data_IF_929979669388
#
_entry.id   IF_929979669388
#
_cell.length_a   1.000
_cell.length_b   1.000
_cell.length_c   1.000
_cell.angle_alpha   90.00
_cell.angle_beta   90.00
_cell.angle_gamma   90.00
#
_symmetry.space_group_name_H-M   'P 1'
#
loop_
_entity.id
_entity.type
_entity.pdbx_description
1 polymer ?
#
# COMPACT_ATOMS: atom_id res chain seq x y z
N UNK A 1 69.00 -42.80 8.81
CA UNK A 1 68.64 -41.57 10.06
C UNK A 1 66.66 -41.19 10.07
N UNK A 2 66.01 -41.73 11.06
CA UNK A 2 64.58 -41.33 11.15
C UNK A 2 63.81 -40.07 11.23
N UNK A 3 62.94 -40.12 10.22
CA UNK A 3 61.75 -38.94 10.99
C UNK A 3 60.55 -39.49 10.42
N UNK A 4 59.56 -39.90 10.98
CA UNK A 4 58.47 -40.15 10.64
C UNK A 4 57.68 -39.09 11.56
N UNK A 5 56.45 -38.41 10.77
CA UNK A 5 55.73 -38.67 11.63
C UNK A 5 53.63 -38.34 10.60
N UNK A 6 52.95 -39.26 11.45
CA UNK A 6 52.11 -39.72 10.37
C UNK A 6 50.82 -39.01 11.77
N UNK A 7 49.42 -38.82 11.32
CA UNK A 7 47.86 -38.64 12.30
C UNK A 7 47.05 -39.41 11.44
N UNK A 8 46.38 -39.74 12.32
CA UNK A 8 45.60 -41.25 11.85
C UNK A 8 44.08 -40.66 12.52
N UNK A 9 42.67 -40.82 12.03
CA UNK A 9 41.95 -40.52 11.85
C UNK A 9 41.21 -41.67 13.47
N UNK A 10 40.25 -41.28 14.44
CA UNK A 10 39.24 -42.23 14.95
C UNK A 10 38.31 -41.13 15.57
N UNK A 11 37.03 -41.70 15.22
CA UNK A 11 35.62 -40.88 16.09
C UNK A 11 35.60 -42.25 17.10
N UNK A 12 34.90 -41.48 18.60
CA UNK A 12 34.46 -42.17 19.31
C UNK A 12 33.23 -41.36 20.09
N UNK A 13 32.08 -42.14 19.95
CA UNK A 13 30.87 -41.97 21.23
C UNK A 13 30.99 -42.17 21.48
N UNK A 14 30.57 -41.74 23.25
CA UNK A 14 30.15 -42.42 24.44
C UNK A 14 29.14 -41.74 25.34
N UNK A 15 28.07 -42.72 25.36
CA UNK A 15 27.55 -42.71 26.37
C UNK A 15 27.27 -42.88 27.72
N UNK A 16 27.12 -42.21 28.67
CA UNK A 16 26.94 -42.59 30.15
C UNK A 16 25.69 -42.37 30.99
N UNK A 17 24.87 -43.26 31.72
CA UNK A 17 24.00 -43.17 32.57
C UNK A 17 24.62 -42.51 33.95
N UNK A 18 23.96 -41.93 34.89
CA UNK A 18 24.09 -41.22 35.97
C UNK A 18 22.69 -41.70 37.25
N UNK A 19 22.74 -41.65 38.32
CA UNK A 19 21.81 -42.33 39.28
C UNK A 19 20.89 -41.48 39.67
N UNK A 20 19.88 -42.09 40.08
CA UNK A 20 18.81 -42.02 41.00
C UNK A 20 19.11 -41.80 42.36
N UNK A 21 18.49 -40.15 43.07
CA UNK A 21 18.49 -39.85 44.32
C UNK A 21 16.95 -39.91 44.45
N UNK A 22 16.66 -40.64 45.83
CA UNK A 22 15.13 -40.25 46.43
C UNK A 22 15.33 -39.16 47.29
N UNK A 23 14.47 -37.95 47.20
CA UNK A 23 14.34 -36.89 48.30
C UNK A 23 13.05 -36.69 48.82
N UNK A 24 12.86 -37.48 50.53
CA UNK A 24 11.94 -37.12 50.97
C UNK A 24 11.62 -35.58 51.44
N UNK A 25 10.15 -35.20 51.02
CA UNK A 25 9.98 -34.06 52.48
C UNK A 25 9.71 -32.29 51.89
N UNK A 26 8.40 -32.24 51.56
CA UNK A 26 8.42 -30.86 50.84
C UNK A 26 7.96 -29.98 52.00
N UNK A 27 8.25 -29.22 52.33
CA UNK A 27 7.43 -27.76 53.26
C UNK A 27 6.02 -27.33 53.23
N UNK A 28 5.38 -27.29 54.42
CA UNK A 28 4.13 -26.62 54.47
C UNK A 28 4.02 -25.38 53.58
N UNK A 29 3.41 -25.17 52.44
CA UNK A 29 2.92 -23.98 51.53
C UNK A 29 2.03 -22.60 52.50
N UNK A 30 2.40 -21.83 52.48
CA UNK A 30 1.87 -20.36 53.40
C UNK A 30 0.45 -20.61 52.73
N UNK A 31 -0.56 -20.22 53.34
CA UNK A 31 -1.90 -19.91 53.15
C UNK A 31 -2.22 -18.98 52.43
N UNK A 32 -2.96 -19.06 51.37
CA UNK A 32 -3.13 -18.58 50.19
C UNK A 32 -4.14 -17.39 50.22
N UNK A 33 -4.27 -16.32 49.98
CA UNK A 33 -5.11 -15.19 50.08
C UNK A 33 -6.53 -15.64 49.54
N UNK A 34 -7.62 -15.24 50.49
CA UNK A 34 -8.90 -15.34 50.14
C UNK A 34 -9.04 -14.58 48.63
N UNK A 35 -9.58 -16.00 47.80
CA UNK A 35 -9.94 -15.35 46.49
C UNK A 35 -11.36 -14.76 46.23
N UNK A 36 -11.56 -13.25 46.44
CA UNK A 36 -13.20 -12.58 46.07
C UNK A 36 -13.25 -13.24 44.80
N UNK A 37 -13.86 -14.20 44.44
CA UNK A 37 -14.47 -14.55 43.24
C UNK A 37 -15.04 -13.08 42.91
N UNK A 38 -14.77 -12.87 41.38
CA UNK A 38 -15.41 -11.56 40.93
C UNK A 38 -17.35 -12.09 40.45
N UNK A 39 -18.16 -11.62 41.01
CA UNK A 39 -19.47 -11.83 40.66
C UNK A 39 -19.41 -11.98 39.12
N UNK A 40 -19.77 -13.56 38.77
CA UNK A 40 -20.69 -13.57 37.34
C UNK A 40 -20.88 -12.31 36.77
N UNK A 41 -20.33 -11.43 35.51
CA UNK A 41 -20.85 -10.39 35.20
C UNK A 41 -22.86 -10.91 34.55
N UNK A 42 -23.50 -9.85 34.68
CA UNK A 42 -24.97 -10.18 34.49
C UNK A 42 -24.74 -10.85 32.97
N UNK A 43 -25.61 -11.84 32.34
CA UNK A 43 -25.26 -12.36 31.21
C UNK A 43 -25.55 -10.91 30.42
N UNK A 44 -24.38 -10.15 29.46
CA UNK A 44 -24.57 -9.30 28.46
C UNK A 44 -25.69 -9.77 27.54
N UNK A 45 -26.54 -8.49 27.41
CA UNK A 45 -27.75 -8.48 26.58
C UNK A 45 -26.26 -8.16 25.10
N UNK A 46 -26.63 -8.12 24.02
CA UNK A 46 -26.09 -7.50 23.08
C UNK A 46 -25.53 -6.17 23.20
N UNK A 47 -24.31 -6.28 23.76
CA UNK A 47 -23.62 -4.57 23.82
C UNK A 47 -23.60 -4.40 22.23
N UNK A 48 -24.10 -3.24 22.25
CA UNK A 48 -24.28 -2.11 21.32
C UNK A 48 -22.80 -1.22 20.86
N UNK A 49 -22.39 -1.77 19.99
CA UNK A 49 -21.23 -1.18 19.73
C UNK A 49 -21.32 -0.66 18.48
N UNK A 50 -20.39 0.70 18.24
CA UNK A 50 -19.79 1.66 17.19
C UNK A 50 -18.72 1.28 16.65
N UNK A 51 -18.77 0.70 15.76
CA UNK A 51 -17.73 0.52 14.50
C UNK A 51 -17.55 1.84 13.72
N UNK A 52 -16.58 1.72 12.89
CA UNK A 52 -16.30 3.03 11.99
C UNK A 52 -14.77 2.31 11.32
N UNK A 53 -14.74 3.17 10.33
CA UNK A 53 -13.59 3.18 9.19
C UNK A 53 -13.27 4.19 8.45
N UNK A 54 -12.31 4.97 8.00
CA UNK A 54 -11.98 5.88 7.06
C UNK A 54 -12.09 5.06 6.03
N UNK A 55 -12.85 5.28 4.91
CA UNK A 55 -13.40 4.99 3.27
C UNK A 55 -12.01 4.76 2.42
N UNK A 56 -11.78 6.02 1.93
CA UNK A 56 -10.31 5.78 1.14
C UNK A 56 -9.54 6.20 1.95
N UNK A 57 -8.40 5.02 2.45
CA UNK A 57 -7.51 4.95 3.95
C UNK A 57 -6.14 5.41 2.87
N UNK A 58 -5.66 5.36 1.50
CA UNK A 58 -4.54 5.84 1.08
C UNK A 58 -4.46 6.71 0.18
N UNK A 59 -3.89 8.13 0.38
CA UNK A 59 -4.98 9.28 0.06
C UNK A 59 -3.77 9.77 -1.80
N UNK A 60 -2.86 9.02 -1.94
CA UNK A 60 -2.56 8.84 -3.29
C UNK A 60 -3.63 8.13 -4.25
N UNK A 61 -4.64 7.73 -3.58
CA UNK A 61 -5.87 7.28 -4.58
C UNK A 61 -6.58 8.29 -4.69
N UNK A 62 -7.21 8.66 -5.91
CA UNK A 62 -8.45 10.01 -6.38
C UNK A 62 -9.73 9.12 -6.19
N UNK A 63 -9.91 8.17 -5.72
CA UNK A 63 -11.69 7.19 -5.68
C UNK A 63 -11.35 6.22 -4.46
N UNK A 64 -12.24 6.08 -3.74
CA UNK A 64 -12.43 5.14 -3.04
C UNK A 64 -12.53 4.03 -3.85
N UNK A 65 -12.87 3.95 -4.47
CA UNK A 65 -13.36 2.23 -5.24
C UNK A 65 -11.99 1.42 -5.54
N UNK A 66 -10.88 2.37 -6.10
CA UNK A 66 -9.59 2.18 -6.43
C UNK A 66 -8.91 1.45 -5.02
N UNK A 67 -9.22 1.54 -4.49
CA UNK A 67 -8.35 1.14 -3.04
C UNK A 67 -9.19 0.50 -2.01
N UNK A 68 -10.79 0.33 -2.42
CA UNK A 68 -11.71 -1.05 -1.83
C UNK A 68 -11.16 -2.02 -2.65
N UNK A 69 -11.25 -1.76 -3.65
CA UNK A 69 -11.31 -3.02 -4.58
C UNK A 69 -9.32 -3.78 -4.26
N UNK A 70 -8.24 -3.00 -4.12
CA UNK A 70 -7.12 -3.58 -3.49
C UNK A 70 -7.33 -4.40 -1.89
N UNK A 71 -7.90 -3.15 -1.24
CA UNK A 71 -8.39 -3.57 0.35
C UNK A 71 -8.82 -5.55 0.55
N UNK A 72 -10.05 -5.06 -0.67
CA UNK A 72 -10.41 -6.57 -0.59
C UNK A 72 -10.25 -7.61 -1.28
N UNK A 73 -8.84 -7.19 -2.40
CA UNK A 73 -8.14 -8.78 -2.84
C UNK A 73 -6.97 -8.42 -1.72
N UNK A 74 -6.28 -7.93 -0.77
CA UNK A 74 -5.50 -8.08 -0.03
C UNK A 74 -6.08 -8.97 1.44
N UNK A 75 -7.17 -8.51 1.87
CA UNK A 75 -7.64 -8.79 2.93
C UNK A 75 -7.88 -10.45 3.27
N UNK A 76 -6.90 -11.03 4.20
CA UNK A 76 -6.34 -12.14 4.43
C UNK A 76 -6.08 -13.04 3.56
N UNK A 77 -5.08 -12.63 3.00
CA UNK A 77 -4.55 -13.27 1.63
C UNK A 77 -3.07 -13.29 1.65
N UNK A 78 -2.19 -13.72 1.07
CA UNK A 78 -1.00 -13.19 0.99
C UNK A 78 -0.54 -12.67 -0.22
N UNK A 79 0.48 -11.83 -0.02
CA UNK A 79 1.06 -10.89 -1.46
C UNK A 79 0.62 -11.71 -2.42
N UNK A 80 1.43 -12.37 -2.77
CA UNK A 80 0.98 -13.59 -3.98
C UNK A 80 -0.57 -14.04 -4.93
N UNK A 81 -1.30 -14.01 -3.93
CA UNK A 81 -2.55 -14.49 -3.81
C UNK A 81 -3.20 -13.40 -4.23
N UNK A 82 -3.20 -12.08 -3.32
CA UNK A 82 -3.74 -11.31 -3.82
C UNK A 82 -3.58 -10.58 -5.34
N UNK A 83 -2.25 -10.43 -5.71
CA UNK A 83 -1.56 -10.05 -6.94
C UNK A 83 -1.94 -11.30 -7.91
N UNK A 84 -2.10 -12.60 -8.09
CA UNK A 84 -2.89 -13.37 -9.25
C UNK A 84 -4.18 -12.82 -8.43
N UNK A 85 -5.14 -12.88 -8.15
CA UNK A 85 -6.55 -12.63 -7.85
C UNK A 85 -6.49 -10.89 -8.97
N UNK A 86 -6.00 -10.48 -8.62
CA UNK A 86 -5.73 -8.96 -9.47
C UNK A 86 -5.30 -9.39 -10.57
N UNK A 87 -4.41 -9.70 -11.59
CA UNK A 87 -4.21 -10.21 -12.37
C UNK A 87 -4.99 -10.31 -13.58
N UNK A 88 -5.97 -11.54 -13.18
CA UNK A 88 -7.17 -11.67 -14.28
C UNK A 88 -7.77 -10.57 -14.66
N UNK A 89 -7.97 -9.48 -13.66
CA UNK A 89 -8.87 -8.64 -14.28
C UNK A 89 -8.02 -7.71 -14.95
N UNK A 90 -6.84 -7.46 -15.66
CA UNK A 90 -5.91 -7.07 -16.15
C UNK A 90 -5.06 -8.07 -17.48
N UNK A 91 -5.46 -8.96 -17.57
CA UNK A 91 -5.11 -9.71 -18.36
C UNK A 91 -3.54 -10.04 -18.42
N UNK A 92 -3.23 -10.11 -17.02
CA UNK A 92 -1.51 -10.27 -16.55
C UNK A 92 -0.73 -9.41 -17.14
N UNK A 93 -1.55 -7.60 -17.05
CA UNK A 93 -0.65 -6.81 -16.78
C UNK A 93 -0.52 -5.64 -15.98
N UNK A 94 -0.69 -6.51 -14.63
CA UNK A 94 -0.50 -6.09 -13.35
C UNK A 94 -1.60 -5.44 -12.93
N UNK A 95 -1.67 -5.29 -11.41
CA UNK A 95 -2.67 -4.43 -10.74
C UNK A 95 -2.63 -2.93 -10.73
N UNK A 96 -1.59 -2.86 -10.81
CA UNK A 96 -1.00 -0.99 -10.68
C UNK A 96 -1.33 -0.38 -12.17
N UNK A 97 -1.82 -1.23 -13.32
CA UNK A 97 -2.04 -0.53 -14.66
C UNK A 97 -3.31 0.10 -14.85
N UNK A 98 -4.14 -0.28 -14.16
CA UNK A 98 -5.65 0.78 -14.55
C UNK A 98 -5.36 1.91 -13.52
N UNK A 99 -4.32 1.92 -12.11
CA UNK A 99 -4.34 2.83 -11.31
C UNK A 99 -3.48 4.27 -11.90
N UNK A 100 -3.18 4.52 -13.44
CA UNK A 100 -2.36 5.01 -14.05
C UNK A 100 -3.26 5.83 -14.16
N UNK A 101 -2.74 7.20 -13.74
CA UNK A 101 -4.15 8.41 -14.49
C UNK A 101 -4.79 8.58 -13.09
N UNK A 102 -5.25 7.93 -12.26
CA UNK A 102 -6.86 8.15 -11.04
C UNK A 102 -5.90 7.92 -9.90
N UNK A 103 -4.04 8.62 -9.79
CA UNK A 103 -3.54 8.94 -8.57
C UNK A 103 -3.35 10.87 -8.39
N UNK A 104 -3.33 11.01 -7.38
CA UNK A 104 -2.81 12.73 -7.11
C UNK A 104 -1.45 12.53 -6.95
N UNK A 105 -0.80 12.56 -8.90
CA UNK A 105 0.20 12.70 -8.99
C UNK A 105 0.02 13.53 -10.59
N UNK A 106 0.90 14.48 -11.02
CA UNK A 106 0.66 14.66 -12.26
C UNK A 106 1.40 13.86 -13.44
N UNK A 107 1.67 14.91 -14.45
CA UNK A 107 2.00 13.88 -15.51
C UNK A 107 3.83 13.24 -15.31
N UNK A 108 4.29 14.37 -14.70
CA UNK A 108 5.77 14.07 -14.04
C UNK A 108 5.84 13.14 -13.22
N UNK A 109 4.79 13.13 -12.72
CA UNK A 109 4.54 12.11 -10.96
C UNK A 109 4.59 12.33 -10.21
N UNK A 110 4.72 14.16 -10.17
CA UNK A 110 5.05 14.86 -8.42
C UNK A 110 3.58 14.95 -7.61
N UNK A 111 3.43 15.23 -6.94
CA UNK A 111 2.15 15.33 -6.27
C UNK A 111 1.79 16.87 -5.92
N UNK A 112 0.71 17.24 -6.56
CA UNK A 112 0.15 18.41 -6.61
C UNK A 112 0.04 19.25 -5.09
N UNK A 113 0.15 20.31 -5.22
CA UNK A 113 -0.35 20.80 -3.84
C UNK A 113 -2.01 20.65 -3.56
N UNK A 114 -2.73 20.84 -4.51
CA UNK A 114 -4.55 20.16 -4.19
C UNK A 114 -4.52 19.33 -5.28
N UNK A 115 -5.41 17.84 -4.66
CA UNK A 115 -6.02 17.16 -5.43
C UNK A 115 -7.71 17.27 -5.30
N UNK A 116 -8.10 16.70 -6.23
CA UNK A 116 -9.22 16.48 -6.65
C UNK A 116 -9.59 14.74 -6.31
N UNK A 117 -10.09 14.32 -5.07
CA UNK A 117 -10.37 12.66 -4.81
C UNK A 117 -11.24 12.97 -3.98
N UNK A 118 -12.27 11.93 -4.50
CA UNK A 118 -14.06 11.68 -3.99
C UNK A 118 -14.17 12.82 -4.38
N UNK A 119 -14.48 13.47 -5.73
CA UNK A 119 -15.13 15.03 -6.19
C UNK A 119 -14.70 15.96 -5.45
N UNK A 120 -14.15 15.71 -4.39
CA UNK A 120 -13.85 17.14 -3.58
C UNK A 120 -12.59 17.68 -3.83
N UNK A 121 -11.99 18.67 -4.05
CA UNK A 121 -10.90 19.15 -4.62
C UNK A 121 -10.28 20.09 -2.81
N UNK A 122 -8.82 19.28 -2.46
CA UNK A 122 -8.51 19.44 -1.23
C UNK A 122 -6.98 19.85 -1.18
N UNK A 123 -5.89 20.12 -0.24
CA UNK A 123 -4.70 20.10 0.10
C UNK A 123 -4.42 18.43 0.14
N UNK A 124 -3.23 18.18 -0.65
CA UNK A 124 -2.93 17.23 -0.37
C UNK A 124 -2.32 16.78 0.51
N UNK A 125 -1.38 17.41 1.41
CA UNK A 125 -0.84 17.72 2.54
C UNK A 125 -1.39 17.75 3.54
N UNK A 126 -2.25 18.72 3.44
CA UNK A 126 -3.40 19.12 5.12
C UNK A 126 -5.06 19.18 4.63
N UNK A 127 -5.29 18.04 4.87
CA UNK A 127 -6.63 17.91 4.34
C UNK A 127 -7.80 18.40 5.32
N UNK A 128 -9.11 18.89 4.54
CA UNK A 128 -9.94 19.84 5.96
C UNK A 128 -10.56 18.26 6.53
N UNK A 129 -10.87 17.06 5.98
CA UNK A 129 -11.65 15.97 6.71
C UNK A 129 -11.31 14.70 6.23
N UNK A 130 -11.41 13.76 6.69
CA UNK A 130 -11.54 12.57 6.02
C UNK A 130 -12.71 12.32 6.68
N UNK A 131 -13.09 11.24 5.16
CA UNK A 131 -14.14 10.14 5.13
C UNK A 131 -14.56 8.94 5.48
N UNK A 132 -15.70 8.98 7.21
CA UNK A 132 -15.58 7.95 7.40
C UNK A 132 -16.87 7.19 7.38
N UNK A 133 -17.14 5.76 7.44
CA UNK A 133 -17.84 4.97 7.47
C UNK A 133 -18.66 4.72 8.41
N UNK A 134 -19.48 4.79 9.66
CA UNK A 134 -20.05 4.58 10.68
C UNK A 134 -20.72 3.71 10.45
N UNK A 135 -21.32 2.24 11.09
CA UNK A 135 -21.71 1.57 11.46
C UNK A 135 -22.38 0.92 13.25
N UNK A 136 -23.46 0.21 12.72
CA UNK A 136 -23.76 -0.40 14.51
C UNK A 136 -23.78 -2.03 14.67
N UNK A 137 -23.03 -2.67 15.24
CA UNK A 137 -23.06 -3.75 15.47
C UNK A 137 -24.25 -3.91 17.11
N UNK A 138 -24.53 -4.97 16.98
CA UNK A 138 -25.64 -5.27 17.87
C UNK A 138 -26.87 -5.02 18.36
N UNK A 139 -27.33 -4.29 16.94
CA UNK A 139 -28.60 -3.29 17.17
C UNK A 139 -29.73 -4.70 16.95
N UNK A 140 -31.10 -4.51 17.07
CA UNK A 140 -31.84 -5.77 17.14
C UNK A 140 -32.55 -5.16 15.69
N UNK A 141 -33.27 -6.39 15.78
CA UNK A 141 -34.00 -6.06 14.09
C UNK A 141 -34.87 -5.03 14.06
N UNK A 142 -35.47 -4.38 12.96
CA UNK A 142 -36.58 -3.58 12.88
C UNK A 142 -36.12 -2.32 13.45
N UNK A 143 -35.03 -2.62 14.38
CA UNK A 143 -34.31 -0.82 15.45
C UNK A 143 -34.21 -0.02 14.45
N UNK A 144 -34.91 1.59 15.16
CA UNK A 144 -34.45 2.74 14.17
C UNK A 144 -33.30 3.37 15.12
N UNK A 145 -32.19 4.31 14.58
CA UNK A 145 -30.99 4.34 14.92
C UNK A 145 -31.09 5.90 14.33
N UNK A 146 -31.03 7.26 15.34
CA UNK A 146 -30.77 8.25 15.53
C UNK A 146 -29.66 8.70 16.23
N UNK A 147 -28.88 8.73 14.85
CA UNK A 147 -27.06 9.64 15.28
C UNK A 147 -27.12 10.87 15.52
N UNK A 148 -25.74 11.56 16.11
CA UNK A 148 -25.32 12.71 16.22
C UNK A 148 -23.97 12.66 16.30
N UNK A 149 -23.25 13.18 15.41
CA UNK A 149 -21.88 13.63 15.11
C UNK A 149 -21.54 15.02 15.79
N UNK A 150 -20.96 15.34 16.75
CA UNK A 150 -20.31 16.79 16.88
C UNK A 150 -18.74 16.47 17.05
N UNK A 151 -18.26 17.80 16.61
CA UNK A 151 -16.99 18.17 16.52
C UNK A 151 -16.80 19.62 16.94
N UNK A 152 -17.47 20.21 17.94
CA UNK A 152 -17.68 21.50 18.99
C UNK A 152 -17.53 22.42 18.21
N UNK A 153 -17.80 22.35 17.09
CA UNK A 153 -17.61 24.03 16.39
C UNK A 153 -18.90 24.11 15.43
N UNK A 154 -20.38 23.34 15.38
CA UNK A 154 -21.40 23.25 14.20
C UNK A 154 -22.66 22.44 15.34
N UNK A 155 -23.59 22.97 14.89
CA UNK A 155 -24.53 22.17 15.37
C UNK A 155 -24.75 20.64 14.86
N UNK A 156 -24.57 19.44 15.71
CA UNK A 156 -24.27 18.38 15.38
C UNK A 156 -25.29 17.86 14.15
N UNK A 157 -24.31 17.10 13.44
CA UNK A 157 -25.03 16.83 12.01
C UNK A 157 -26.14 15.73 12.43
N UNK A 158 -27.16 15.69 12.40
CA UNK A 158 -27.98 14.08 12.74
C UNK A 158 -28.49 13.50 11.53
N UNK A 159 -28.65 12.18 11.63
CA UNK A 159 -29.28 11.15 11.07
C UNK A 159 -29.77 10.67 11.66
N UNK A 160 -31.32 9.94 11.05
CA UNK A 160 -32.49 8.81 11.30
C UNK A 160 -32.38 7.74 10.29
N UNK A 161 -32.93 7.09 11.22
CA UNK A 161 -32.87 5.59 9.53
C UNK A 161 -32.49 4.27 10.30
N UNK A 162 -33.32 3.27 9.64
CA UNK A 162 -32.32 1.92 9.97
C UNK A 162 -31.75 1.65 10.11
N UNK A 163 -31.11 0.84 11.70
CA UNK A 163 -30.12 0.69 12.51
C UNK A 163 -28.70 -0.15 11.33
N UNK A 164 -29.35 -0.76 10.55
CA UNK A 164 -28.11 -1.57 9.39
C UNK A 164 -27.61 -0.58 8.34
N UNK A 165 -27.82 0.47 8.74
CA UNK A 165 -27.28 1.89 7.22
C UNK A 165 -25.87 2.13 7.84
N UNK A 166 -24.92 1.62 7.01
CA UNK A 166 -23.73 2.56 7.26
C UNK A 166 -23.92 4.02 6.81
N UNK A 167 -23.83 5.03 7.66
CA UNK A 167 -23.69 6.21 7.83
C UNK A 167 -22.42 6.59 7.08
N UNK A 168 -22.14 7.68 6.43
CA UNK A 168 -21.24 8.24 5.57
C UNK A 168 -21.15 9.37 6.23
N UNK A 169 -19.86 10.24 6.51
CA UNK A 169 -19.88 11.47 6.95
C UNK A 169 -18.08 12.01 6.67
N UNK A 170 -17.96 13.08 6.36
CA UNK A 170 -16.39 13.69 6.66
C UNK A 170 -16.64 14.58 7.94
N UNK A 171 -15.14 13.54 8.71
CA UNK A 171 -14.44 14.25 9.98
C UNK A 171 -13.69 15.15 9.89
N UNK A 172 -13.61 15.98 10.87
CA UNK A 172 -12.45 17.05 10.54
C UNK A 172 -11.13 16.60 10.85
N UNK A 173 -10.04 16.80 10.11
CA UNK A 173 -9.02 16.33 10.04
C UNK A 173 -8.42 16.97 11.52
N UNK A 174 -7.34 16.14 12.48
CA UNK A 174 -6.78 16.81 13.38
C UNK A 174 -7.60 16.98 14.65
N UNK A 175 -9.02 16.70 14.93
CA UNK A 175 -9.96 16.71 16.09
C UNK A 175 -10.56 15.13 16.14
N UNK A 176 -11.02 15.56 17.51
CA UNK A 176 -12.30 14.03 17.57
C UNK A 176 -13.76 14.33 17.07
N UNK A 177 -14.17 13.64 16.73
CA UNK A 177 -15.81 13.95 16.47
C UNK A 177 -16.49 12.99 17.33
N UNK A 178 -17.54 13.22 18.17
CA UNK A 178 -17.92 12.33 19.14
C UNK A 178 -19.75 11.72 18.35
N UNK A 179 -19.30 10.62 18.20
CA UNK A 179 -20.48 9.76 17.49
C UNK A 179 -21.56 9.71 18.38
N UNK A 180 -22.85 10.18 18.32
CA UNK A 180 -23.60 8.70 19.73
C UNK A 180 -24.88 8.77 18.64
N UNK A 181 -25.43 7.49 19.30
CA UNK A 181 -26.46 6.81 18.39
C UNK A 181 -27.46 6.48 19.61
N UNK A 182 -28.73 6.94 19.23
CA UNK A 182 -30.03 6.40 19.78
C UNK A 182 -30.93 5.61 19.00
N UNK A 183 -30.90 3.95 19.85
CA UNK A 183 -31.43 2.73 19.13
C UNK A 183 -32.64 3.07 19.86
N UNK A 184 -33.58 2.79 18.86
CA UNK A 184 -34.91 2.45 19.53
C UNK A 184 -35.70 0.97 18.78
N UNK A 185 -35.71 0.06 19.78
CA UNK A 185 -36.10 -1.37 19.42
C UNK A 185 -37.57 -1.42 19.13
N UNK A 186 -38.28 -2.69 18.78
CA UNK A 186 -39.22 -2.40 18.67
C UNK A 186 -40.57 -2.74 20.06
N UNK A 187 -40.47 -2.60 21.14
CA UNK A 187 -40.79 -2.67 22.19
C UNK A 187 -40.87 -0.70 23.06
N UNK A 188 -39.99 0.05 22.50
CA UNK A 188 -39.72 1.49 22.21
C UNK A 188 -38.90 1.75 23.33
N UNK A 189 -38.04 0.52 23.70
CA UNK A 189 -36.48 1.13 24.81
C UNK A 189 -35.69 1.01 23.60
N UNK A 190 -35.37 2.58 24.23
CA UNK A 190 -34.02 3.68 24.08
C UNK A 190 -32.69 2.97 24.58
N UNK A 191 -32.16 2.63 23.71
CA UNK A 191 -30.46 2.63 24.08
C UNK A 191 -29.58 3.56 23.41
N UNK A 192 -28.70 3.85 24.20
CA UNK A 192 -27.94 4.75 23.65
C UNK A 192 -26.30 4.56 23.74
N UNK A 193 -25.99 4.74 22.72
CA UNK A 193 -23.72 4.63 22.49
C UNK A 193 -23.38 5.67 21.96
N UNK A 194 -21.68 5.28 22.52
CA UNK A 194 -21.39 6.48 22.18
C UNK A 194 -19.84 6.14 22.08
N UNK A 195 -19.40 6.73 21.11
CA UNK A 195 -18.12 6.31 20.72
C UNK A 195 -16.88 8.03 20.12
N UNK A 196 -15.67 8.08 20.31
CA UNK A 196 -15.10 8.90 19.48
C UNK A 196 -14.72 8.84 18.42
N UNK A 197 -14.48 9.42 17.97
CA UNK A 197 -13.66 8.75 16.06
C UNK A 197 -12.62 10.06 15.89
N UNK A 198 -11.64 9.87 16.02
CA UNK A 198 -10.51 10.28 15.75
C UNK A 198 -9.53 9.92 14.56
N UNK A 199 -9.40 9.92 13.66
CA UNK A 199 -8.34 9.79 12.25
C UNK A 199 -7.39 10.31 12.49
N UNK A 200 -6.18 9.02 12.84
CA UNK A 200 -4.80 9.49 12.74
C UNK A 200 -4.37 9.26 11.27
N UNK A 201 -3.98 9.94 10.64
CA UNK A 201 -3.24 10.65 9.56
C UNK A 201 -1.89 10.52 9.60
N UNK A 202 -1.23 9.38 8.53
CA UNK A 202 -0.05 8.92 8.51
C UNK A 202 0.76 9.89 7.68
N UNK A 203 1.83 10.99 7.30
CA UNK A 203 2.55 11.43 6.28
C UNK A 203 2.99 10.19 6.35
N UNK A 204 3.65 9.21 5.58
CA UNK A 204 5.21 8.78 4.94
C UNK A 204 5.60 9.27 3.40
N UNK A 205 6.71 9.39 3.45
CA UNK A 205 7.80 9.52 2.31
C UNK A 205 8.84 8.57 2.40
N UNK A 206 8.36 8.13 0.68
CA UNK A 206 9.57 7.05 0.27
C UNK A 206 10.33 7.98 -0.56
N UNK A 207 11.80 7.40 0.16
CA UNK A 207 12.79 8.36 -0.95
C UNK A 207 14.00 7.31 -1.06
N UNK A 208 14.83 7.47 -1.94
CA UNK A 208 15.98 6.74 -2.55
C UNK A 208 16.12 6.21 -4.00
N UNK A 209 16.48 5.34 -4.42
CA UNK A 209 17.08 5.26 -5.21
C UNK A 209 16.56 4.04 -6.14
N UNK A 210 17.03 3.31 -7.58
CA UNK A 210 15.95 2.49 -8.27
C UNK A 210 15.48 1.43 -7.23
N UNK A 211 15.99 1.02 -6.36
CA UNK A 211 15.28 -0.30 -5.44
C UNK A 211 13.70 0.49 -4.54
N UNK A 212 13.95 1.72 -4.50
CA UNK A 212 13.03 2.77 -3.71
C UNK A 212 11.91 2.84 -4.67
N UNK A 213 12.41 3.46 -5.75
CA UNK A 213 11.85 3.98 -6.83
C UNK A 213 10.82 2.46 -7.48
N UNK A 214 11.63 0.97 -7.44
CA UNK A 214 10.77 -0.05 -7.75
C UNK A 214 11.10 -0.54 -9.42
N UNK A 215 12.35 0.15 -9.68
CA UNK A 215 12.62 0.11 -11.12
C UNK A 215 12.89 -1.13 -11.49
N UNK A 216 12.42 -1.89 -12.44
CA UNK A 216 12.17 -3.21 -13.32
C UNK A 216 10.83 -3.68 -13.10
N UNK A 217 9.81 -2.72 -12.29
CA UNK A 217 8.89 -3.64 -12.58
C UNK A 217 7.64 -2.21 -12.57
N UNK A 218 7.38 -1.90 -13.78
CA UNK A 218 6.60 -0.83 -13.95
C UNK A 218 4.82 -1.06 -13.48
N UNK A 219 4.36 -0.29 -13.50
CA UNK A 219 3.06 -0.23 -13.59
C UNK A 219 2.00 -1.12 -15.05
N UNK A 220 2.51 -0.42 -15.97
CA UNK A 220 2.05 -1.23 -17.09
C UNK A 220 3.28 -1.67 -17.67
N UNK A 221 4.23 -3.02 -18.15
CA UNK A 221 4.73 -3.78 -18.49
C UNK A 221 4.77 -3.42 -19.99
N UNK A 222 5.94 -3.41 -20.58
CA UNK A 222 5.95 -3.49 -22.41
C UNK A 222 5.25 -4.68 -22.85
N UNK A 223 4.41 -4.56 -23.88
CA UNK A 223 3.75 -5.55 -24.48
C UNK A 223 5.14 -5.85 -25.92
N UNK A 224 5.32 -7.20 -25.65
CA UNK A 224 6.37 -7.84 -26.71
C UNK A 224 6.04 -8.42 -27.86
N UNK A 225 7.08 -8.21 -28.90
CA UNK A 225 6.68 -8.78 -30.01
C UNK A 225 7.62 -9.53 -30.29
N UNK A 226 7.05 -10.97 -30.92
CA UNK A 226 7.85 -11.79 -31.51
C UNK A 226 8.79 -11.84 -32.66
N UNK A 227 8.04 -10.78 -33.09
CA UNK A 227 9.04 -10.37 -34.35
C UNK A 227 10.15 -8.89 -33.85
N UNK A 228 11.12 -9.71 -33.38
CA UNK A 228 12.26 -9.09 -32.82
C UNK A 228 13.22 -7.59 -33.52
N UNK A 229 13.82 -6.69 -33.10
CA UNK A 229 14.79 -5.84 -33.34
C UNK A 229 16.05 -6.79 -33.67
N UNK A 230 16.64 -6.12 -34.90
CA UNK A 230 18.06 -6.79 -35.42
C UNK A 230 19.26 -6.11 -34.50
N UNK A 231 19.76 -6.59 -33.94
CA UNK A 231 21.23 -6.50 -33.41
C UNK A 231 22.39 -7.22 -33.78
N UNK A 232 23.21 -6.85 -33.72
CA UNK A 232 24.56 -7.11 -34.08
C UNK A 232 25.47 -7.82 -33.26
N UNK A 233 26.12 -8.72 -33.17
CA UNK A 233 27.04 -9.31 -32.39
C UNK A 233 28.24 -8.60 -32.92
N UNK A 234 29.16 -7.72 -31.57
CA UNK A 234 30.19 -7.00 -32.08
C UNK A 234 31.62 -7.74 -31.48
N UNK A 235 31.73 -9.17 -31.42
CA UNK A 235 31.88 -10.23 -30.59
C UNK A 235 33.24 -10.98 -31.56
N UNK A 236 33.15 -11.05 -32.65
CA UNK A 236 33.85 -12.31 -33.43
C UNK A 236 33.67 -11.43 -34.98
N UNK A 237 34.66 -11.90 -35.04
CA UNK A 237 34.92 -11.51 -36.71
C UNK A 237 33.84 -12.15 -37.85
N UNK A 238 32.87 -12.60 -37.49
CA UNK A 238 32.26 -12.56 -38.43
C UNK A 238 30.75 -11.61 -38.41
N UNK A 239 29.71 -10.59 -38.61
CA UNK A 239 28.55 -10.16 -38.45
C UNK A 239 27.90 -11.51 -37.86
N UNK A 240 27.13 -11.60 -36.84
CA UNK A 240 26.23 -12.50 -36.48
C UNK A 240 25.10 -11.46 -36.40
N UNK A 241 23.94 -11.50 -36.91
CA UNK A 241 22.64 -10.99 -36.42
C UNK A 241 21.72 -11.97 -35.88
N UNK A 242 21.07 -11.54 -34.60
CA UNK A 242 20.37 -11.79 -33.54
C UNK A 242 18.64 -11.07 -33.31
N UNK A 243 18.18 -11.55 -33.47
CA UNK A 243 16.70 -10.83 -32.98
C UNK A 243 16.48 -10.56 -31.95
N UNK A 244 15.92 -9.41 -30.84
CA UNK A 244 15.60 -9.70 -29.40
C UNK A 244 14.03 -9.08 -29.41
N UNK A 245 13.05 -9.70 -28.68
CA UNK A 245 11.91 -9.15 -28.82
C UNK A 245 12.01 -7.29 -28.65
N UNK A 246 10.54 -7.35 -29.72
CA UNK A 246 10.55 -5.78 -30.16
C UNK A 246 9.02 -5.23 -29.08
N UNK A 247 8.99 -3.88 -29.29
CA UNK A 247 7.67 -3.71 -28.87
C UNK A 247 6.44 -3.90 -29.64
N UNK A 248 5.25 -4.59 -29.37
CA UNK A 248 4.13 -5.12 -29.66
C UNK A 248 3.59 -4.20 -30.29
N UNK A 249 3.21 -4.00 -31.81
CA UNK A 249 2.74 -3.23 -32.44
C UNK A 249 3.49 -1.60 -33.06
N UNK A 250 4.73 -2.14 -32.72
CA UNK A 250 5.75 -0.92 -33.24
C UNK A 250 5.93 -1.24 -35.13
N UNK A 251 5.78 -0.24 -35.65
CA UNK A 251 5.68 -0.14 -36.98
C UNK A 251 7.08 0.37 -37.95
N UNK A 252 8.16 1.25 -37.07
CA UNK A 252 9.36 1.35 -37.63
C UNK A 252 10.13 0.74 -38.05
N UNK A 253 11.15 0.82 -38.61
CA UNK A 253 12.19 -0.41 -38.92
C UNK A 253 12.85 -0.85 -37.68
N UNK A 254 13.05 -1.93 -38.31
CA UNK A 254 13.40 -3.06 -37.06
C UNK A 254 15.02 -3.50 -37.61
N UNK A 255 15.45 -3.11 -38.62
CA UNK A 255 16.49 -3.67 -39.35
C UNK A 255 17.81 -3.15 -38.40
N UNK A 256 18.93 -3.77 -38.32
CA UNK A 256 20.48 -3.79 -37.82
C UNK A 256 20.74 -2.34 -38.30
N UNK A 257 20.62 -1.73 -39.46
CA UNK A 257 21.14 -0.69 -39.88
C UNK A 257 20.13 0.80 -39.12
N UNK A 258 19.34 0.47 -38.69
CA UNK A 258 18.52 2.08 -38.37
C UNK A 258 17.91 1.27 -36.92
N UNK A 259 18.47 0.05 -35.93
CA UNK A 259 18.30 0.62 -34.83
C UNK A 259 18.26 1.78 -33.68
N UNK A 260 19.22 2.58 -34.17
CA UNK A 260 19.11 4.00 -33.35
C UNK A 260 18.21 4.88 -33.82
N UNK A 261 17.80 4.81 -35.11
CA UNK A 261 16.89 6.19 -35.59
C UNK A 261 15.63 5.23 -35.40
N UNK A 262 15.31 4.33 -34.89
CA UNK A 262 14.02 3.70 -34.31
C UNK A 262 13.57 3.83 -32.39
N UNK A 263 14.99 3.94 -31.83
CA UNK A 263 15.04 4.29 -30.39
C UNK A 263 14.85 5.86 -30.22
N UNK A 264 14.67 6.56 -31.07
CA UNK A 264 14.38 7.70 -31.44
C UNK A 264 13.21 8.47 -32.01
N UNK A 265 12.33 7.74 -32.14
CA UNK A 265 11.01 7.86 -32.90
C UNK A 265 10.05 7.80 -31.72
N UNK A 266 9.10 8.81 -31.52
CA UNK A 266 7.91 9.04 -30.80
C UNK A 266 7.05 8.03 -30.54
N UNK A 267 6.80 7.46 -31.89
CA UNK A 267 6.32 5.62 -31.52
C UNK A 267 6.88 4.74 -30.79
N UNK A 268 8.27 4.36 -30.68
CA UNK A 268 8.74 3.43 -29.83
C UNK A 268 8.93 4.33 -28.61
N UNK A 269 9.03 5.05 -27.95
CA UNK A 269 8.65 5.68 -26.69
C UNK A 269 7.07 5.75 -26.13
N UNK A 270 5.97 5.97 -26.85
CA UNK A 270 4.95 5.36 -26.66
C UNK A 270 4.16 4.15 -26.20
N UNK A 271 4.94 3.17 -26.95
CA UNK A 271 4.88 1.50 -27.13
C UNK A 271 5.76 1.08 -25.68
N UNK A 272 6.35 2.28 -24.66
CA UNK A 272 6.91 2.07 -23.80
C UNK A 272 6.60 1.28 -22.69
N UNK A 273 7.25 1.04 -21.67
CA UNK A 273 6.57 0.41 -20.13
C UNK A 273 5.59 1.67 -19.62
N UNK A 274 5.39 1.89 -18.81
CA UNK A 274 4.43 2.97 -18.22
C UNK A 274 4.84 3.02 -16.86
N UNK A 275 5.07 4.13 -16.51
CA UNK A 275 5.45 4.58 -14.88
C UNK A 275 4.42 5.61 -14.28
N UNK A 276 4.28 5.42 -12.98
CA UNK A 276 3.58 6.31 -11.79
C UNK A 276 4.38 7.65 -12.19
N UNK A 277 5.70 7.69 -12.17
CA UNK A 277 7.01 8.58 -12.67
C UNK A 277 8.13 8.11 -13.85
N UNK A 278 7.47 8.53 -15.27
CA UNK A 278 8.15 8.29 -15.98
C UNK A 278 10.01 8.86 -15.89
N UNK A 279 9.94 10.28 -14.84
CA UNK A 279 11.54 10.68 -15.17
C UNK A 279 12.26 9.99 -14.02
N UNK A 280 11.46 9.46 -13.34
CA UNK A 280 11.99 8.95 -12.13
C UNK A 280 11.93 7.20 -12.57
N UNK A 281 11.42 6.82 -13.09
CA UNK A 281 11.11 5.12 -13.07
C UNK A 281 10.50 4.85 -12.06
N UNK A 282 9.52 5.75 -11.33
CA UNK A 282 8.73 5.34 -10.19
C UNK A 282 7.64 4.09 -10.60
N UNK A 283 7.35 3.55 -9.57
CA UNK A 283 6.01 2.65 -10.19
C UNK A 283 5.34 2.08 -8.42
N UNK A 284 4.11 2.10 -8.28
CA UNK A 284 3.29 1.27 -7.28
C UNK A 284 3.78 0.22 -6.88
N UNK A 285 4.44 -0.33 -7.60
CA UNK A 285 5.15 -1.66 -7.60
C UNK A 285 6.57 -1.20 -6.54
N UNK A 286 6.97 -0.47 -6.23
CA UNK A 286 7.77 -0.01 -4.86
C UNK A 286 7.80 -0.64 -3.51
N UNK A 287 8.76 -0.88 -3.00
CA UNK A 287 8.77 -1.42 -1.72
C UNK A 287 7.74 -0.61 -0.46
N UNK A 288 8.40 0.46 -0.54
CA UNK A 288 7.55 1.76 0.18
C UNK A 288 6.45 1.97 0.29
N UNK A 289 6.30 1.85 -1.03
CA UNK A 289 4.74 2.00 -1.32
C UNK A 289 3.63 0.96 -1.16
N UNK A 290 4.10 0.27 -1.32
CA UNK A 290 3.51 -1.55 -1.30
C UNK A 290 3.56 -1.58 0.49
N UNK A 291 4.54 -0.99 1.17
CA UNK A 291 4.12 -1.68 2.54
C UNK A 291 3.49 -0.19 3.30
N UNK A 292 3.54 1.29 2.45
CA UNK A 292 2.38 2.08 3.23
C UNK A 292 0.82 1.85 2.46
N UNK A 293 0.67 1.46 1.35
CA UNK A 293 -0.35 1.27 1.28
C UNK A 293 -1.23 -0.66 2.19
N UNK A 294 -0.23 -1.25 2.74
CA UNK A 294 -0.29 -2.17 3.24
C UNK A 294 -1.13 -2.04 4.54
N UNK A 295 0.33 -0.91 5.43
CA UNK A 295 -0.56 -0.33 6.64
C UNK A 295 -1.84 0.31 6.38
N UNK A 296 -2.25 1.36 5.33
CA UNK A 296 -3.35 1.10 5.06
C UNK A 296 -4.45 0.57 5.11
N UNK A 297 -4.47 -0.53 4.21
CA UNK A 297 -5.48 -1.90 4.18
C UNK A 297 -5.82 -2.63 5.74
N UNK A 298 -4.19 -2.44 6.21
CA UNK A 298 -4.81 -3.57 7.44
C UNK A 298 -4.85 -2.44 8.62
N UNK A 299 -5.06 -1.49 8.74
CA UNK A 299 -5.73 -0.40 9.88
C UNK A 299 -6.67 0.36 9.38
N UNK A 300 -7.95 0.25 9.74
CA UNK A 300 -9.23 0.70 9.18
C UNK A 300 -9.45 2.19 9.55
N UNK A 301 -8.84 2.90 10.47
CA UNK A 301 -8.66 3.88 11.27
C UNK A 301 -8.04 5.17 10.99
N UNK A 302 -6.65 4.40 10.27
CA UNK A 302 -6.08 5.50 10.12
C UNK A 302 -6.30 6.43 8.31
N UNK A 303 -5.18 7.19 8.51
CA UNK A 303 -5.46 7.38 6.57
C UNK A 303 -3.81 8.15 6.17
N UNK A 304 -3.67 7.34 5.09
CA UNK A 304 -1.95 7.32 4.71
C UNK A 304 -2.03 8.21 3.77
N UNK A 305 -0.86 9.37 4.06
CA UNK A 305 -1.22 10.41 3.17
C UNK A 305 0.97 10.04 2.71
N UNK A 306 0.91 9.21 1.20
CA UNK A 306 2.10 9.07 0.90
C UNK A 306 2.84 9.97 -0.16
N UNK A 307 3.96 10.15 0.36
CA UNK A 307 5.16 10.93 -0.55
C UNK A 307 5.78 9.90 -1.77
N UNK A 308 5.15 10.13 -2.72
CA UNK A 308 6.61 8.77 -3.60
C UNK A 308 7.39 9.95 -4.23
N UNK A 309 8.92 9.79 -3.38
CA UNK A 309 10.03 10.78 -4.20
C UNK A 309 11.03 10.06 -4.26
N UNK A 310 11.48 8.89 -4.13
CA UNK A 310 12.24 7.91 -4.46
C UNK A 310 12.38 8.01 -6.25
N UNK A 311 13.83 8.17 -6.68
CA UNK A 311 14.15 8.28 -8.55
C UNK A 311 15.13 7.24 -8.32
N UNK A 312 14.97 6.86 -9.70
CA UNK A 312 15.84 5.57 -10.30
C UNK A 312 17.14 6.38 -10.56
N UNK A 313 18.26 5.75 -9.95
CA UNK A 313 19.90 6.21 -9.93
C UNK A 313 20.06 7.27 -8.95
N UNK A 314 19.31 7.97 -8.23
CA UNK A 314 19.89 8.57 -6.74
C UNK A 314 20.63 8.01 -6.38
N UNK A 315 21.95 8.90 -6.03
CA UNK A 315 23.48 9.15 -5.30
C UNK A 315 22.60 9.94 -4.26
N UNK A 316 23.57 10.11 -2.95
CA UNK A 316 23.40 11.31 -1.99
C UNK A 316 23.71 12.37 -3.05
N UNK A 317 24.51 12.82 -3.70
CA UNK A 317 24.85 14.22 -3.87
C UNK A 317 23.84 14.46 -4.93
N UNK A 318 23.81 13.92 -5.86
CA UNK A 318 22.81 13.56 -7.20
C UNK A 318 21.62 13.02 -7.20
N UNK A 319 20.01 13.59 -6.44
CA UNK A 319 18.80 12.97 -6.62
C UNK A 319 18.43 13.42 -4.94
N UNK A 320 18.95 12.87 -4.14
CA UNK A 320 19.05 13.09 -3.04
C UNK A 320 18.81 14.70 -2.38
N UNK A 321 19.86 15.57 -3.06
CA UNK A 321 20.02 16.56 -2.27
C UNK A 321 20.41 17.79 -3.44
N UNK A 322 20.97 17.52 -4.89
CA UNK A 322 20.53 17.78 -6.11
C UNK A 322 19.72 17.39 -6.90
N UNK A 323 19.97 18.54 -7.98
CA UNK A 323 18.82 17.64 -9.29
C UNK A 323 19.43 17.09 -9.93
N UNK A 324 18.80 15.49 -10.34
CA UNK A 324 19.35 14.19 -11.44
C UNK A 324 18.54 14.91 -12.80
N UNK A 325 19.42 13.92 -13.42
CA UNK A 325 18.51 13.72 -14.86
C UNK A 325 17.46 13.06 -14.83
N UNK A 326 16.20 13.09 -15.75
CA UNK A 326 15.26 12.49 -15.66
C UNK A 326 15.41 11.25 -17.00
N UNK A 327 15.12 10.02 -16.05
CA UNK A 327 15.12 8.78 -17.28
C UNK A 327 14.34 8.32 -18.24
N UNK A 328 13.00 8.92 -18.27
CA UNK A 328 12.23 9.22 -19.43
C UNK A 328 11.52 10.67 -19.63
N UNK A 329 11.72 11.24 -20.94
CA UNK A 329 10.92 12.50 -21.17
C UNK A 329 9.52 12.48 -21.89
N UNK A 330 8.69 12.27 -21.02
CA UNK A 330 7.18 11.76 -21.84
C UNK A 330 6.49 12.95 -21.98
N UNK A 331 6.88 13.57 -22.88
CA UNK A 331 5.68 15.17 -22.89
C UNK A 331 6.00 15.46 -24.37
N UNK A 332 4.93 15.09 -25.24
CA UNK A 332 4.98 15.00 -26.64
C UNK A 332 5.28 17.14 -26.91
N UNK A 333 6.45 16.85 -27.97
CA UNK A 333 6.58 18.56 -28.70
C UNK A 333 6.85 19.69 -27.77
N UNK A 334 7.06 19.59 -27.16
CA UNK A 334 7.27 20.92 -26.10
C UNK A 334 7.61 20.81 -24.36
N UNK A 335 8.68 21.51 -24.50
CA UNK A 335 9.25 21.51 -23.24
C UNK A 335 9.44 20.60 -22.27
N UNK A 336 10.03 19.80 -22.18
CA UNK A 336 10.12 18.78 -20.79
C UNK A 336 11.35 19.39 -20.20
N UNK A 337 11.09 19.18 -18.52
CA UNK A 337 12.30 18.92 -17.56
C UNK A 337 13.23 18.35 -17.83
N UNK A 338 14.23 18.44 -18.34
CA UNK A 338 15.06 17.51 -18.08
C UNK A 338 15.82 16.90 -17.06
N UNK A 339 15.09 17.45 -16.47
CA UNK A 339 15.70 16.76 -14.70
C UNK A 339 14.60 16.88 -13.54
N UNK A 340 14.61 16.24 -12.70
CA UNK A 340 14.14 15.96 -12.02
C UNK A 340 14.82 16.99 -10.30
N UNK A 341 14.24 17.27 -9.53
CA UNK A 341 14.08 17.67 -8.37
C UNK A 341 15.00 16.79 -7.26
N UNK A 342 15.88 17.28 -6.43
CA UNK A 342 15.86 16.96 -5.13
C UNK A 342 14.68 16.07 -4.59
N UNK A 343 14.89 15.13 -3.58
CA UNK A 343 13.79 14.65 -2.75
C UNK A 343 14.32 15.75 -1.52
N UNK A 344 15.43 16.33 -1.51
CA UNK A 344 14.65 17.06 -0.25
C UNK A 344 15.45 18.42 -0.18
#
# INVERSE_FOLDING_TARGET
MRLAVGICLLAAACGLAGPVFAQDGAPPAPSAPLRILPGAPPAAGPEIRIDWQVTNRFRLFRHEADFNRLAAAMRGRGVLEAEQLLAVETDGRGWAAPLLGRLCLDAAGEVPATCERDGARESYLAPPDHRVAVTLAGAPQGATCAWSFEDGLAAGRGFAGPCAETVRIPVAFGRPTLATVDVTGSDGETVRAATEIAVRDLLIAGLGDSIAAGEGNPDKPVALDDEGFCFRRFISGAHREYFRPGRAGFKGNKTCESARAAAESGDWARLGARWLSPPCHRSLYGYQMRAALALAIDNPRIAVTFLPLACTGATIADGLFGAQRAREINCGRRDCAARVPAQL
#
